data_IF_054979776440
#
_entry.id   IF_054979776440
#
_cell.length_a   1.000
_cell.length_b   1.000
_cell.length_c   1.000
_cell.angle_alpha   90.00
_cell.angle_beta   90.00
_cell.angle_gamma   90.00
#
_symmetry.space_group_name_H-M   'P 1'
#
loop_
_entity.id
_entity.type
_entity.pdbx_description
1 polymer ?
#
# COMPACT_ATOMS: atom_id res chain seq x y z
N UNK A 1 51.10 -0.48 23.83
CA UNK A 1 52.21 0.73 24.90
C UNK A 1 52.21 1.69 23.92
N UNK A 2 52.29 3.20 24.33
CA UNK A 2 51.23 3.42 25.26
C UNK A 2 51.01 4.92 25.44
N UNK A 3 49.52 4.65 25.89
CA UNK A 3 48.57 5.91 26.05
C UNK A 3 49.17 7.37 26.42
N UNK A 4 48.30 8.19 25.65
CA UNK A 4 48.21 9.82 26.51
C UNK A 4 47.18 10.23 25.85
N UNK A 5 46.41 11.16 26.94
CA UNK A 5 45.07 11.79 26.77
C UNK A 5 45.54 13.13 27.73
N UNK A 6 44.72 14.16 27.19
CA UNK A 6 44.37 15.29 27.47
C UNK A 6 43.72 16.26 26.78
N UNK A 7 42.31 16.88 26.59
CA UNK A 7 41.74 17.72 27.60
C UNK A 7 42.22 19.22 27.02
N UNK A 8 41.88 20.48 27.22
CA UNK A 8 40.63 21.04 26.83
C UNK A 8 40.97 22.98 26.64
N UNK A 9 40.66 23.52 25.90
CA UNK A 9 39.79 24.72 25.59
C UNK A 9 38.86 25.42 25.40
N UNK A 10 38.17 25.63 25.73
CA UNK A 10 36.69 26.89 25.57
C UNK A 10 37.09 28.05 25.08
N UNK A 11 36.46 28.80 24.06
CA UNK A 11 36.89 30.48 23.51
C UNK A 11 35.16 30.30 22.71
N UNK A 12 34.56 31.91 23.34
CA UNK A 12 33.81 32.56 23.17
C UNK A 12 34.28 32.91 22.29
N UNK A 13 33.36 34.14 20.96
CA UNK A 13 33.31 35.49 20.99
C UNK A 13 31.98 35.73 19.89
N UNK A 14 31.45 36.95 20.71
CA UNK A 14 30.13 38.03 19.89
C UNK A 14 30.45 38.66 19.05
N UNK A 15 29.51 38.94 17.95
CA UNK A 15 29.32 39.76 16.83
C UNK A 15 29.51 40.97 16.68
N UNK A 16 29.14 41.54 15.49
CA UNK A 16 28.12 42.57 15.17
C UNK A 16 27.32 42.64 13.80
N UNK A 17 26.42 43.37 13.95
CA UNK A 17 25.18 43.93 13.47
C UNK A 17 25.50 44.33 11.79
N UNK A 18 24.37 43.86 11.13
CA UNK A 18 24.15 44.83 9.91
C UNK A 18 22.96 44.57 8.81
N UNK A 19 22.23 45.44 9.10
CA UNK A 19 20.41 45.79 8.12
C UNK A 19 20.71 45.70 7.05
N UNK A 20 19.73 45.41 6.36
CA UNK A 20 19.01 46.33 5.32
C UNK A 20 17.52 45.23 4.75
N UNK A 21 16.73 46.44 4.45
CA UNK A 21 15.56 45.96 4.09
C UNK A 21 15.08 46.29 2.52
N UNK A 22 14.18 45.64 2.07
CA UNK A 22 13.33 45.97 0.65
C UNK A 22 12.69 44.61 0.45
N UNK A 23 11.16 44.23 0.17
CA UNK A 23 10.48 45.46 -0.05
C UNK A 23 9.41 44.55 -1.24
N UNK A 24 8.99 44.02 -1.57
CA UNK A 24 7.32 44.34 -2.47
C UNK A 24 6.82 43.04 -2.37
N UNK A 25 5.44 43.06 -1.64
CA UNK A 25 4.28 42.33 -1.93
C UNK A 25 3.21 42.59 -2.96
N UNK A 26 3.36 41.18 -3.61
CA UNK A 26 1.66 41.40 -4.77
C UNK A 26 0.91 39.88 -4.28
N UNK A 27 -0.08 40.40 -3.57
CA UNK A 27 -1.33 39.71 -3.38
C UNK A 27 -1.55 38.90 -4.85
N UNK A 28 -2.75 37.72 -4.50
CA UNK A 28 -3.16 36.90 -5.45
C UNK A 28 -4.71 37.84 -5.26
N UNK A 29 -5.07 37.64 -6.78
CA UNK A 29 -6.64 38.18 -6.99
C UNK A 29 -7.94 36.84 -6.68
N UNK A 30 -8.79 37.80 -5.67
CA UNK A 30 -9.98 36.86 -5.26
C UNK A 30 -10.82 36.54 -6.17
N UNK A 31 -10.94 35.14 -6.37
CA UNK A 31 -11.71 34.45 -7.36
C UNK A 31 -13.58 34.34 -6.69
N UNK A 32 -14.24 34.46 -6.93
CA UNK A 32 -15.96 34.83 -6.42
C UNK A 32 -16.28 33.45 -5.95
N UNK A 33 -16.47 33.27 -4.55
CA UNK A 33 -17.28 32.21 -4.31
C UNK A 33 -18.68 31.37 -5.04
N UNK A 34 -18.57 30.28 -5.58
CA UNK A 34 -19.46 29.48 -6.09
C UNK A 34 -20.73 29.43 -5.02
N UNK A 35 -22.06 29.99 -5.40
CA UNK A 35 -23.05 30.05 -3.76
C UNK A 35 -23.46 28.28 -4.10
N UNK A 36 -23.97 27.82 -3.53
CA UNK A 36 -24.78 26.67 -3.24
C UNK A 36 -26.25 26.70 -2.95
N UNK A 37 -27.45 25.96 -3.45
CA UNK A 37 -28.61 26.78 -2.70
C UNK A 37 -29.19 27.18 -2.00
N UNK A 38 -29.71 28.43 -1.38
CA UNK A 38 -30.63 28.27 -0.18
C UNK A 38 -31.24 27.38 0.58
N UNK A 39 -31.50 26.48 -0.16
CA UNK A 39 -32.12 25.25 0.40
C UNK A 39 -31.20 24.27 1.13
N UNK A 40 -30.00 23.84 0.97
CA UNK A 40 -29.24 23.28 1.49
C UNK A 40 -28.60 24.10 2.48
N UNK A 41 -28.61 25.01 3.02
CA UNK A 41 -27.66 26.02 3.66
C UNK A 41 -29.30 26.01 4.61
N UNK A 42 -30.47 26.17 4.41
CA UNK A 42 -31.30 26.20 5.22
C UNK A 42 -31.55 25.01 6.19
N UNK A 43 -31.80 23.76 5.64
CA UNK A 43 -31.68 22.16 6.13
C UNK A 43 -30.23 21.90 7.04
N UNK A 44 -29.19 22.71 7.15
CA UNK A 44 -28.00 22.50 8.02
C UNK A 44 -28.04 23.48 8.96
N UNK A 45 -28.50 24.82 8.60
CA UNK A 45 -28.96 25.57 10.50
C UNK A 45 -29.95 24.85 11.17
N UNK A 46 -31.31 24.24 10.51
CA UNK A 46 -31.62 24.19 11.56
C UNK A 46 -31.81 22.95 12.41
N UNK A 47 -30.95 22.32 11.91
CA UNK A 47 -30.71 21.18 12.91
C UNK A 47 -29.61 21.27 13.70
N UNK A 48 -28.57 22.18 13.90
CA UNK A 48 -27.71 22.54 14.47
C UNK A 48 -28.61 23.93 15.78
N UNK A 49 -29.54 24.30 15.69
CA UNK A 49 -30.29 25.04 16.92
C UNK A 49 -31.24 23.74 17.77
N UNK A 50 -31.35 22.82 17.68
CA UNK A 50 -31.90 21.43 18.20
C UNK A 50 -30.91 20.53 19.70
N UNK A 51 -29.66 20.72 19.05
CA UNK A 51 -28.48 19.69 20.20
C UNK A 51 -27.62 20.83 20.34
N UNK A 52 -27.63 21.28 22.05
CA UNK A 52 -26.76 22.34 22.60
C UNK A 52 -24.80 21.95 22.58
N UNK A 53 -24.53 21.36 21.09
CA UNK A 53 -23.54 20.85 21.31
C UNK A 53 -22.76 21.68 19.73
N UNK A 54 -21.36 22.18 20.28
CA UNK A 54 -20.50 23.43 19.65
C UNK A 54 -20.57 22.00 18.07
N UNK A 55 -20.02 22.09 17.17
CA UNK A 55 -19.90 21.51 15.93
C UNK A 55 -19.25 22.34 15.28
N UNK A 56 -18.25 22.35 14.50
CA UNK A 56 -17.13 23.55 13.59
C UNK A 56 -17.27 22.52 12.51
N UNK A 57 -17.65 22.32 11.36
CA UNK A 57 -17.16 21.97 10.07
C UNK A 57 -16.26 22.60 9.50
N UNK A 58 -15.38 22.41 8.65
CA UNK A 58 -14.51 22.77 7.53
C UNK A 58 -14.22 21.92 6.36
N UNK A 59 -14.56 22.85 5.27
CA UNK A 59 -14.52 22.18 4.22
C UNK A 59 -12.75 22.78 3.28
N UNK A 60 -11.84 21.98 3.33
CA UNK A 60 -10.73 22.94 2.74
C UNK A 60 -10.55 22.11 0.97
N UNK A 61 -10.73 23.09 0.23
CA UNK A 61 -10.83 22.34 -1.19
C UNK A 61 -9.57 22.22 -1.65
N UNK A 62 -8.99 20.88 -1.29
CA UNK A 62 -8.16 20.30 -2.12
C UNK A 62 -8.53 19.34 -3.02
N UNK A 63 -7.84 19.71 -4.49
CA UNK A 63 -8.16 18.69 -5.43
C UNK A 63 -8.14 17.36 -5.49
N UNK A 64 -9.67 17.17 -6.00
CA UNK A 64 -10.31 15.37 -6.37
C UNK A 64 -10.28 14.39 -5.32
N UNK A 65 -10.12 14.80 -3.73
CA UNK A 65 -10.58 13.98 -3.03
C UNK A 65 -11.12 14.14 -1.64
N UNK A 66 -12.93 13.99 -1.72
CA UNK A 66 -13.29 14.19 -0.27
C UNK A 66 -12.96 13.39 0.73
N UNK A 67 -12.12 14.12 1.38
CA UNK A 67 -11.45 13.59 2.61
C UNK A 67 -12.30 14.22 3.91
N UNK A 68 -13.42 13.03 4.55
CA UNK A 68 -14.09 13.53 5.75
C UNK A 68 -13.49 12.87 6.83
N UNK A 69 -13.08 13.73 7.76
CA UNK A 69 -12.90 13.70 9.05
C UNK A 69 -13.61 13.99 10.10
N UNK A 70 -14.09 12.93 10.98
CA UNK A 70 -14.97 13.07 11.75
C UNK A 70 -14.37 13.46 13.10
N UNK A 71 -14.50 13.81 14.08
CA UNK A 71 -13.48 13.87 15.74
C UNK A 71 -14.67 13.75 16.50
N UNK A 72 -14.89 12.59 17.50
CA UNK A 72 -16.14 12.86 18.16
C UNK A 72 -16.57 11.21 18.66
N UNK A 73 -16.29 10.69 19.23
CA UNK A 73 -16.69 9.69 19.57
C UNK A 73 -18.40 8.98 20.67
N UNK A 74 -19.24 10.23 20.23
CA UNK A 74 -20.75 10.21 20.77
C UNK A 74 -21.55 9.26 19.51
N UNK A 75 -22.69 8.81 20.28
CA UNK A 75 -23.24 8.12 19.82
C UNK A 75 -23.87 7.97 18.48
N UNK A 76 -24.42 9.80 18.34
CA UNK A 76 -25.02 10.35 17.20
C UNK A 76 -23.91 10.81 16.23
N UNK A 77 -22.44 11.12 16.29
CA UNK A 77 -21.61 10.87 16.05
C UNK A 77 -21.12 10.08 15.10
N UNK A 78 -21.44 8.62 15.55
CA UNK A 78 -21.04 7.36 15.24
C UNK A 78 -22.09 6.72 14.42
N UNK A 79 -23.22 7.03 14.72
CA UNK A 79 -24.55 7.36 14.01
C UNK A 79 -24.89 7.81 12.57
N UNK A 80 -24.33 9.55 12.37
CA UNK A 80 -23.96 10.14 11.50
C UNK A 80 -23.01 9.61 10.55
N UNK A 81 -21.85 9.17 11.11
CA UNK A 81 -20.63 8.46 10.08
C UNK A 81 -21.44 7.73 9.70
N UNK A 82 -22.11 6.12 10.13
CA UNK A 82 -22.68 5.29 9.51
C UNK A 82 -23.83 5.53 8.82
N UNK A 83 -24.71 6.73 8.65
CA UNK A 83 -25.45 6.70 7.76
C UNK A 83 -24.81 7.58 6.03
N UNK A 84 -23.66 8.49 6.92
CA UNK A 84 -22.65 8.95 5.83
C UNK A 84 -21.73 8.03 5.26
N UNK A 85 -21.72 6.61 5.68
CA UNK A 85 -20.72 5.55 5.06
C UNK A 85 -21.88 4.95 4.00
N UNK A 86 -23.32 5.14 4.48
CA UNK A 86 -24.32 4.15 3.67
C UNK A 86 -24.46 4.52 2.70
N UNK A 87 -24.80 6.28 2.38
CA UNK A 87 -24.78 7.47 1.60
C UNK A 87 -23.92 7.00 0.49
N UNK A 88 -22.26 7.15 1.30
CA UNK A 88 -21.32 6.64 0.11
C UNK A 88 -21.08 5.49 -0.03
N UNK A 89 -21.86 3.83 0.44
CA UNK A 89 -22.11 3.21 -0.72
C UNK A 89 -23.02 3.47 -1.76
N UNK A 90 -24.36 4.44 -1.62
CA UNK A 90 -25.22 4.42 -2.72
C UNK A 90 -24.48 4.96 -3.54
N UNK A 91 -23.66 5.98 -3.42
CA UNK A 91 -22.84 6.75 -4.72
C UNK A 91 -21.97 6.31 -5.09
N UNK A 92 -21.07 4.72 -4.64
CA UNK A 92 -20.42 4.30 -5.45
C UNK A 92 -21.24 3.21 -6.50
N UNK A 93 -20.88 3.60 -7.51
CA UNK A 93 -22.01 2.40 -8.63
C UNK A 93 -21.77 1.38 -9.00
N UNK A 94 -22.45 0.42 -8.99
CA UNK A 94 -21.88 -1.26 -9.40
C UNK A 94 -20.62 -0.99 -9.83
N UNK A 95 -19.83 -0.46 -10.59
CA UNK A 95 -18.67 -0.33 -11.48
C UNK A 95 -17.17 -1.08 -10.49
N UNK A 96 -17.82 -1.00 -8.73
CA UNK A 96 -16.65 -1.22 -8.21
C UNK A 96 -16.39 -2.76 -8.56
N UNK A 97 -17.50 -3.69 -8.95
CA UNK A 97 -17.30 -5.43 -9.35
C UNK A 97 -17.60 -5.67 -10.94
N UNK A 98 -17.58 -4.66 -11.35
CA UNK A 98 -17.39 -4.83 -13.34
C UNK A 98 -16.12 -5.61 -13.50
N UNK A 99 -15.35 -5.33 -12.78
CA UNK A 99 -13.75 -6.25 -12.80
C UNK A 99 -13.66 -7.25 -12.30
N UNK A 100 -14.42 -7.71 -11.49
CA UNK A 100 -14.51 -9.51 -10.46
C UNK A 100 -15.50 -10.47 -11.56
N UNK A 101 -14.93 -10.97 -11.96
CA UNK A 101 -15.43 -12.20 -12.81
C UNK A 101 -16.51 -12.98 -12.31
N UNK A 102 -17.68 -12.87 -13.03
CA UNK A 102 -18.53 -14.06 -12.22
C UNK A 102 -18.34 -15.36 -12.21
N UNK A 103 -17.62 -15.75 -13.27
CA UNK A 103 -16.84 -16.92 -13.48
C UNK A 103 -15.26 -16.86 -14.07
N UNK A 104 -14.59 -17.57 -13.93
CA UNK A 104 -13.20 -17.73 -14.11
C UNK A 104 -13.38 -18.39 -15.52
N UNK A 105 -12.85 -18.18 -16.82
CA UNK A 105 -12.30 -18.72 -17.87
C UNK A 105 -11.38 -20.08 -17.95
N UNK A 106 -11.84 -20.81 -18.36
CA UNK A 106 -10.16 -22.56 -18.23
C UNK A 106 -8.78 -21.86 -17.93
N UNK A 107 -8.10 -21.94 -17.13
CA UNK A 107 -6.84 -21.93 -17.43
C UNK A 107 -5.99 -22.29 -18.71
N UNK A 108 -5.51 -21.39 -19.81
CA UNK A 108 -5.28 -21.76 -21.00
C UNK A 108 -4.13 -22.76 -20.79
N UNK A 109 -4.36 -23.26 -22.01
CA UNK A 109 -3.11 -24.18 -21.93
C UNK A 109 -1.55 -23.75 -22.52
N UNK A 110 -1.42 -22.55 -23.22
CA UNK A 110 -0.30 -22.30 -22.93
C UNK A 110 0.32 -20.99 -22.02
N UNK A 111 -0.32 -21.23 -21.09
CA UNK A 111 0.23 -20.16 -20.04
C UNK A 111 1.56 -19.96 -20.21
N UNK A 112 1.97 -18.99 -19.62
CA UNK A 112 3.61 -18.41 -19.58
C UNK A 112 4.94 -18.97 -18.83
N UNK A 113 3.43 -20.00 -17.82
CA UNK A 113 4.40 -20.56 -16.88
C UNK A 113 5.68 -21.76 -18.37
N UNK A 114 5.14 -21.90 -18.92
CA UNK A 114 5.77 -22.69 -19.68
C UNK A 114 8.01 -22.22 -19.87
N UNK A 115 7.45 -21.36 -19.69
CA UNK A 115 8.93 -20.21 -20.05
C UNK A 115 10.09 -20.56 -18.54
N UNK A 116 8.49 -19.79 -17.37
CA UNK A 116 9.34 -19.74 -16.15
C UNK A 116 10.12 -21.55 -15.49
N UNK A 117 9.27 -22.51 -16.20
CA UNK A 117 9.59 -23.84 -15.76
C UNK A 117 10.57 -24.32 -16.01
N UNK A 118 11.39 -24.19 -17.62
CA UNK A 118 12.70 -23.95 -18.00
C UNK A 118 14.04 -23.10 -17.22
N UNK A 119 13.56 -21.91 -17.12
CA UNK A 119 14.61 -21.09 -16.69
C UNK A 119 14.96 -21.68 -14.85
N UNK A 120 14.57 -22.46 -13.89
CA UNK A 120 14.18 -22.88 -13.07
C UNK A 120 14.82 -24.18 -12.61
N UNK A 121 15.18 -25.12 -13.56
CA UNK A 121 15.27 -26.38 -12.99
C UNK A 121 14.49 -27.11 -12.02
N UNK A 122 12.89 -26.93 -11.98
CA UNK A 122 12.65 -26.92 -10.80
C UNK A 122 11.66 -28.65 -11.33
N UNK A 123 11.73 -29.41 -10.57
CA UNK A 123 10.16 -31.02 -10.96
C UNK A 123 8.91 -30.40 -10.34
N UNK A 124 8.06 -29.57 -11.58
CA UNK A 124 6.79 -29.22 -10.93
C UNK A 124 5.66 -30.22 -10.86
N UNK A 125 5.03 -30.27 -9.90
CA UNK A 125 4.01 -31.83 -9.69
C UNK A 125 2.95 -31.27 -10.22
N UNK A 126 2.69 -30.02 -9.54
CA UNK A 126 0.55 -29.50 -10.15
C UNK A 126 0.82 -28.05 -10.18
N UNK A 127 -0.07 -27.00 -10.81
CA UNK A 127 -0.16 -25.77 -10.96
C UNK A 127 -1.92 -25.77 -10.64
N UNK A 128 -1.87 -24.55 -10.05
CA UNK A 128 -3.21 -24.01 -9.70
C UNK A 128 -3.78 -22.76 -9.59
N UNK A 129 -4.83 -22.28 -10.27
CA UNK A 129 -5.51 -21.06 -10.59
C UNK A 129 -5.88 -20.61 -9.11
N UNK A 130 -5.31 -19.27 -8.31
CA UNK A 130 -6.62 -19.22 -7.08
C UNK A 130 -7.63 -18.43 -7.68
N UNK A 131 -8.72 -18.56 -7.14
CA UNK A 131 -9.90 -18.05 -7.72
C UNK A 131 -10.51 -17.62 -6.67
N UNK A 132 -10.13 -16.03 -6.07
CA UNK A 132 -10.81 -15.52 -4.58
C UNK A 132 -11.31 -14.35 -4.85
N UNK A 133 -12.43 -14.27 -5.03
CA UNK A 133 -13.50 -12.86 -5.40
C UNK A 133 -12.92 -11.72 -4.87
N UNK A 134 -13.11 -11.87 -3.07
CA UNK A 134 -13.01 -10.64 -2.25
C UNK A 134 -11.82 -10.23 -2.36
N UNK A 135 -10.56 -11.03 -2.56
CA UNK A 135 -9.29 -10.88 -2.48
C UNK A 135 -9.04 -10.27 -3.98
N UNK A 136 -9.38 -10.31 -5.07
CA UNK A 136 -9.34 -10.22 -6.42
C UNK A 136 -9.99 -9.17 -6.68
N UNK A 137 -10.91 -8.56 -5.71
CA UNK A 137 -11.84 -7.01 -5.57
C UNK A 137 -11.57 -6.20 -5.10
N UNK A 138 -10.44 -6.75 -3.95
CA UNK A 138 -10.10 -5.49 -3.35
C UNK A 138 -8.91 -5.01 -3.50
N UNK A 139 -7.98 -6.38 -4.95
CA UNK A 139 -6.61 -6.07 -5.19
C UNK A 139 -7.11 -4.83 -6.68
N UNK A 140 -8.20 -5.33 -7.09
CA UNK A 140 -7.96 -4.47 -8.40
C UNK A 140 -8.80 -2.69 -7.74
N UNK A 141 -9.58 -2.68 -6.96
CA UNK A 141 -9.94 -1.62 -6.61
C UNK A 141 -8.45 -0.52 -5.86
N UNK A 142 -7.49 -1.23 -5.40
CA UNK A 142 -5.95 -0.75 -4.64
C UNK A 142 -5.17 -0.39 -6.04
N UNK A 143 -5.17 -1.58 -7.29
CA UNK A 143 -4.92 -0.75 -8.34
C UNK A 143 -4.87 0.03 -9.26
N UNK A 144 -6.60 0.71 -9.29
CA UNK A 144 -7.23 1.88 -9.59
C UNK A 144 -7.20 2.93 -8.62
N UNK A 145 -6.70 2.80 -7.50
CA UNK A 145 -6.19 4.03 -6.72
C UNK A 145 -4.57 4.07 -6.72
N UNK A 146 -3.99 3.25 -7.16
CA UNK A 146 -3.04 3.47 -7.34
C UNK A 146 -2.11 4.34 -8.42
N UNK A 147 -2.74 3.68 -9.62
CA UNK A 147 -2.80 3.97 -11.16
C UNK A 147 -3.25 5.88 -11.12
N UNK A 148 -4.24 6.14 -10.67
CA UNK A 148 -5.05 7.70 -10.89
C UNK A 148 -3.84 8.44 -9.73
N UNK A 149 -3.17 7.68 -8.58
CA UNK A 149 -2.25 8.58 -7.34
C UNK A 149 -0.96 8.79 -8.28
N UNK A 150 -0.79 7.29 -8.69
CA UNK A 150 0.78 7.76 -9.67
C UNK A 150 0.95 7.83 -11.08
N UNK A 151 -0.65 8.66 -11.44
CA UNK A 151 -0.46 9.07 -12.30
C UNK A 151 -0.07 8.40 -13.85
N UNK A 152 0.16 7.10 -13.75
CA UNK A 152 0.51 5.97 -14.82
C UNK A 152 -0.14 4.45 -14.47
N UNK A 153 0.00 3.54 -15.37
CA UNK A 153 -0.15 2.04 -15.26
C UNK A 153 0.80 1.37 -14.66
N UNK A 154 1.70 1.46 -15.08
CA UNK A 154 2.66 0.80 -14.55
C UNK A 154 3.23 0.52 -12.88
N UNK A 155 2.01 -0.27 -12.24
CA UNK A 155 1.74 -0.86 -10.96
C UNK A 155 2.24 -1.80 -10.46
N UNK A 156 2.14 -2.88 -11.70
CA UNK A 156 1.42 -4.37 -11.51
C UNK A 156 2.77 -5.38 -11.76
N UNK A 157 3.39 -6.22 -11.12
CA UNK A 157 4.49 -7.03 -11.64
C UNK A 157 3.77 -8.76 -11.29
N UNK A 158 4.29 -9.02 -11.79
CA UNK A 158 4.13 -10.57 -11.91
C UNK A 158 5.79 -10.99 -10.51
N UNK A 159 5.37 -11.55 -9.97
CA UNK A 159 6.48 -12.02 -8.65
C UNK A 159 5.93 -13.42 -8.24
N UNK A 160 7.14 -13.67 -7.72
CA UNK A 160 7.18 -14.95 -6.48
C UNK A 160 7.45 -14.78 -4.81
N UNK A 161 6.15 -15.82 -4.23
CA UNK A 161 6.34 -15.75 -3.07
C UNK A 161 6.71 -17.32 -2.47
N UNK A 162 7.62 -17.73 -1.59
CA UNK A 162 7.54 -19.15 -1.05
C UNK A 162 6.96 -19.64 -0.09
N UNK A 163 6.25 -20.24 -0.16
CA UNK A 163 5.26 -20.81 1.59
C UNK A 163 5.49 -21.86 1.77
N UNK A 164 5.38 -22.27 3.24
CA UNK A 164 5.38 -23.29 3.55
C UNK A 164 3.43 -24.38 3.58
N UNK A 165 3.49 -25.30 3.83
CA UNK A 165 2.25 -25.83 3.74
C UNK A 165 1.25 -25.72 4.70
N UNK A 166 1.93 -25.59 5.79
CA UNK A 166 1.27 -24.77 6.85
C UNK A 166 0.46 -23.88 6.72
N UNK A 167 0.41 -23.02 5.35
CA UNK A 167 0.07 -21.18 5.53
C UNK A 167 -0.29 -21.22 4.06
N UNK A 168 -0.75 -22.51 2.97
CA UNK A 168 -1.62 -22.32 2.08
C UNK A 168 -2.82 -22.10 1.97
N UNK A 169 -3.59 -22.77 2.75
CA UNK A 169 -5.12 -22.58 3.37
C UNK A 169 -5.17 -21.05 3.59
N UNK A 170 -4.39 -20.36 4.53
CA UNK A 170 -4.44 -18.94 4.83
C UNK A 170 -4.45 -18.23 3.78
N UNK A 171 -3.43 -18.46 3.13
CA UNK A 171 -2.98 -17.39 1.68
C UNK A 171 -4.22 -17.41 0.76
N UNK A 172 -5.22 -18.17 0.26
CA UNK A 172 -5.52 -18.66 -0.03
C UNK A 172 -6.90 -18.05 -0.09
N UNK A 173 -6.91 -18.40 1.17
CA UNK A 173 -9.07 -17.77 1.97
C UNK A 173 -8.32 -16.20 1.92
N UNK A 174 -7.93 -15.54 2.87
CA UNK A 174 -7.28 -14.22 3.24
C UNK A 174 -6.21 -13.91 2.85
N UNK A 175 -5.34 -14.40 1.57
CA UNK A 175 -4.67 -13.28 1.32
C UNK A 175 -2.91 -13.22 1.93
N UNK A 176 -2.10 -12.26 2.03
CA UNK A 176 -1.08 -12.29 2.29
C UNK A 176 -0.99 -11.39 3.95
N UNK A 177 -0.87 -11.69 5.06
CA UNK A 177 -0.53 -10.79 6.08
C UNK A 177 0.91 -10.50 6.68
N UNK A 178 1.34 -9.30 6.66
CA UNK A 178 2.09 -8.35 7.15
C UNK A 178 2.66 -8.97 8.22
N UNK A 179 1.60 -8.93 9.53
CA UNK A 179 2.02 -9.82 10.66
C UNK A 179 2.74 -10.67 11.11
N UNK A 180 2.91 -12.18 9.77
CA UNK A 180 3.66 -13.27 9.50
C UNK A 180 5.22 -12.74 9.28
N UNK A 181 5.43 -11.31 8.82
CA UNK A 181 6.99 -10.75 8.59
C UNK A 181 7.87 -11.17 9.67
N UNK A 182 8.80 -11.41 8.69
CA UNK A 182 9.69 -11.68 10.02
C UNK A 182 10.37 -13.21 10.49
N UNK A 183 10.01 -13.89 9.89
CA UNK A 183 10.18 -15.11 10.32
C UNK A 183 11.87 -15.07 9.47
N UNK A 184 12.25 -14.87 8.43
CA UNK A 184 13.20 -14.32 7.22
C UNK A 184 13.46 -12.79 7.98
N UNK A 185 14.35 -12.90 8.28
CA UNK A 185 15.53 -11.34 8.20
C UNK A 185 15.07 -10.77 7.22
N UNK A 186 14.06 -9.42 8.49
CA UNK A 186 13.71 -8.37 7.88
C UNK A 186 14.40 -7.30 7.39
N UNK A 187 15.39 -7.58 6.20
CA UNK A 187 16.47 -6.73 6.13
C UNK A 187 15.93 -5.49 5.25
N UNK A 188 14.87 -5.37 4.71
CA UNK A 188 14.21 -3.84 3.80
C UNK A 188 12.47 -3.68 4.43
N UNK A 189 12.64 -4.15 5.50
CA UNK A 189 11.45 -3.62 6.27
C UNK A 189 10.43 -5.12 6.84
N UNK A 190 9.24 -4.36 7.93
CA UNK A 190 8.62 -5.41 8.34
C UNK A 190 7.33 -5.49 7.28
N UNK A 191 7.08 -6.13 6.55
CA UNK A 191 6.37 -6.20 5.07
C UNK A 191 6.51 -7.51 4.22
N UNK A 192 5.84 -7.81 3.29
CA UNK A 192 5.64 -9.21 2.51
C UNK A 192 6.92 -9.13 1.83
N UNK A 193 7.51 -10.21 1.63
CA UNK A 193 8.74 -9.95 0.70
C UNK A 193 8.02 -10.70 -0.75
N UNK A 194 8.60 -10.43 -2.15
CA UNK A 194 8.17 -11.13 -3.17
C UNK A 194 9.76 -11.12 -4.05
N UNK A 195 10.13 -11.79 -4.90
CA UNK A 195 11.66 -12.40 -5.63
C UNK A 195 10.96 -11.85 -7.33
N UNK A 196 11.73 -11.59 -7.75
CA UNK A 196 11.20 -11.43 -9.10
C UNK A 196 11.83 -12.35 -9.80
N UNK A 197 12.77 -13.52 -9.39
CA UNK A 197 13.20 -14.56 -10.27
C UNK A 197 12.22 -16.04 -8.88
N UNK A 198 12.10 -16.92 -9.74
CA UNK A 198 11.18 -17.69 -8.90
C UNK A 198 12.72 -18.79 -8.38
N UNK A 199 13.49 -18.86 -8.68
CA UNK A 199 15.07 -19.91 -7.73
C UNK A 199 14.94 -19.40 -6.08
N UNK A 200 14.69 -17.87 -5.95
CA UNK A 200 14.95 -17.13 -4.47
C UNK A 200 13.99 -17.43 -3.50
N UNK A 201 12.40 -17.86 -4.17
CA UNK A 201 11.76 -18.35 -3.67
C UNK A 201 11.33 -19.82 -3.82
N UNK A 202 11.50 -20.64 -4.02
CA UNK A 202 12.40 -21.64 -4.54
C UNK A 202 12.92 -22.30 -3.52
N UNK A 203 13.87 -22.30 -2.86
CA UNK A 203 15.04 -22.22 -1.99
C UNK A 203 14.25 -22.83 -0.29
N UNK A 204 14.69 -23.84 0.12
CA UNK A 204 14.44 -24.70 1.30
C UNK A 204 14.08 -23.77 2.62
N UNK A 205 14.98 -22.05 2.34
CA UNK A 205 14.40 -21.33 3.49
C UNK A 205 12.52 -20.80 3.12
N UNK A 206 12.15 -20.34 2.06
CA UNK A 206 10.98 -19.47 1.92
C UNK A 206 9.95 -20.72 1.47
N UNK A 207 10.52 -21.85 0.68
CA UNK A 207 9.53 -23.10 0.64
C UNK A 207 9.86 -24.57 1.03
N UNK A 208 10.15 -24.20 2.26
CA UNK A 208 10.56 -25.75 2.77
C UNK A 208 9.39 -26.55 2.33
N UNK A 209 10.46 -27.36 1.98
CA UNK A 209 9.62 -28.89 1.87
C UNK A 209 8.62 -29.49 2.73
N UNK A 210 7.56 -30.04 2.29
CA UNK A 210 6.65 -30.68 3.66
C UNK A 210 6.99 -32.28 3.90
N UNK A 211 6.68 -32.93 4.32
CA UNK A 211 7.19 -34.68 5.23
C UNK A 211 6.59 -35.13 3.69
N UNK A 212 6.23 -34.90 2.58
CA UNK A 212 6.68 -35.36 1.43
C UNK A 212 7.14 -34.78 0.69
N UNK A 213 8.19 -34.26 0.91
CA UNK A 213 9.28 -33.35 0.14
C UNK A 213 8.75 -32.42 -1.00
N UNK A 214 7.72 -32.22 -1.30
CA UNK A 214 6.70 -31.47 -1.68
C UNK A 214 6.90 -29.80 -1.32
N UNK A 215 7.40 -28.87 -2.09
CA UNK A 215 7.29 -27.39 -1.89
C UNK A 215 6.39 -26.44 -2.41
N UNK A 216 6.13 -25.58 -2.29
CA UNK A 216 5.08 -24.93 -2.50
C UNK A 216 5.58 -23.23 -3.20
N UNK A 217 5.20 -22.48 -4.16
CA UNK A 217 5.60 -21.26 -4.30
C UNK A 217 4.20 -20.87 -4.92
N UNK A 218 3.91 -19.28 -4.71
CA UNK A 218 3.26 -18.90 -5.61
C UNK A 218 3.87 -17.82 -6.47
N UNK A 219 3.45 -17.36 -7.77
CA UNK A 219 3.37 -16.68 -8.56
C UNK A 219 1.79 -15.65 -8.08
N UNK A 220 2.10 -14.20 -8.43
CA UNK A 220 1.61 -13.21 -7.43
C UNK A 220 1.58 -12.27 -8.34
N UNK A 221 0.58 -11.25 -8.47
CA UNK A 221 0.54 -10.01 -9.10
C UNK A 221 0.57 -9.12 -7.88
N UNK A 222 1.47 -8.35 -7.64
CA UNK A 222 1.79 -7.13 -6.76
C UNK A 222 2.22 -6.27 -6.62
N UNK A 223 1.40 -5.29 -6.47
CA UNK A 223 1.09 -3.49 -6.88
C UNK A 223 2.50 -2.77 -6.27
N UNK A 224 3.44 -2.89 -7.13
CA UNK A 224 4.87 -2.38 -6.53
C UNK A 224 4.77 -1.02 -6.62
N UNK A 225 4.25 -0.16 -7.51
CA UNK A 225 3.79 1.34 -7.79
C UNK A 225 4.74 1.84 -8.30
N UNK A 226 5.32 2.98 -7.20
CA UNK A 226 6.44 3.71 -7.20
C UNK A 226 7.38 3.14 -6.03
N UNK A 227 8.31 3.07 -5.90
CA UNK A 227 9.42 1.84 -4.99
C UNK A 227 10.74 2.96 -4.57
N UNK A 228 11.22 2.65 -3.64
CA UNK A 228 12.63 3.43 -3.46
C UNK A 228 13.23 2.01 -2.56
N UNK A 229 14.41 1.95 -2.18
CA UNK A 229 15.23 1.10 -0.70
C UNK A 229 14.51 1.08 -0.16
N UNK A 230 14.83 -0.38 0.87
CA UNK A 230 14.12 -0.35 2.14
C UNK A 230 15.07 -0.35 3.02
N UNK A 231 14.84 -0.27 4.85
CA UNK A 231 15.79 -0.53 5.65
C UNK A 231 15.04 -1.33 6.18
N UNK A 232 15.83 -1.80 7.14
CA UNK A 232 15.22 -2.61 8.73
C UNK A 232 14.30 -1.85 9.26
N UNK A 233 13.55 -2.07 9.74
CA UNK A 233 12.29 -1.64 11.10
C UNK A 233 11.94 -0.70 10.22
N UNK A 234 11.55 -0.30 8.91
CA UNK A 234 10.50 0.43 8.39
C UNK A 234 8.89 -0.65 8.52
N UNK A 235 7.74 0.17 9.20
CA UNK A 235 6.18 -0.34 8.95
C UNK A 235 5.83 -0.58 8.39
N UNK A 236 6.00 1.30 6.96
CA UNK A 236 5.26 1.75 6.12
C UNK A 236 6.73 2.63 4.84
N UNK A 237 6.35 2.45 3.90
CA UNK A 237 7.29 2.81 2.79
C UNK A 237 7.60 4.46 3.27
N UNK A 238 9.05 5.04 2.83
CA UNK A 238 8.98 6.20 3.19
C UNK A 238 8.01 7.26 2.21
N UNK A 239 8.18 8.69 3.31
CA UNK A 239 7.97 9.50 1.95
C UNK A 239 8.54 9.77 0.83
N UNK A 240 7.74 9.98 -0.15
CA UNK A 240 8.34 10.41 -1.91
C UNK A 240 9.04 11.92 -1.49
N UNK A 241 9.07 12.66 -0.78
CA UNK A 241 10.03 13.68 -0.59
C UNK A 241 9.58 14.18 0.90
N UNK A 242 10.25 15.45 1.67
CA UNK A 242 10.17 16.02 2.38
C UNK A 242 9.02 17.05 2.81
N UNK A 243 8.52 17.05 1.33
CA UNK A 243 7.61 18.11 1.04
C UNK A 243 5.79 17.45 0.89
N UNK A 244 6.09 15.80 1.14
CA UNK A 244 4.83 15.40 0.43
C UNK A 244 4.23 14.74 1.73
N UNK A 245 3.20 14.42 2.03
CA UNK A 245 3.12 13.20 2.93
C UNK A 245 2.48 11.65 2.25
N UNK A 246 2.79 11.57 0.46
CA UNK A 246 2.65 10.62 -0.03
C UNK A 246 3.77 9.59 0.06
N UNK A 247 3.82 8.52 -0.21
CA UNK A 247 4.69 7.62 0.66
C UNK A 247 5.04 6.37 -1.05
N UNK A 248 6.14 6.42 -0.91
CA UNK A 248 6.53 5.23 -2.00
C UNK A 248 5.14 3.88 -1.61
N UNK A 249 5.03 3.23 -2.70
CA UNK A 249 4.18 2.23 -2.51
C UNK A 249 4.51 1.33 -2.25
N UNK A 250 6.15 0.83 -2.51
CA UNK A 250 6.23 -0.35 -2.21
C UNK A 250 7.61 0.15 -1.62
N UNK A 251 9.14 -1.06 -1.73
CA UNK A 251 10.56 -0.61 -1.21
C UNK A 251 11.31 -1.67 -1.72
N UNK A 252 12.53 -2.06 -1.89
CA UNK A 252 13.04 -3.02 -2.49
C UNK A 252 14.54 -3.21 -2.16
N UNK A 253 15.78 -4.10 -2.76
CA UNK A 253 16.91 -4.10 -1.66
C UNK A 253 18.17 -3.26 -2.22
N UNK A 254 17.62 -2.09 -2.91
CA UNK A 254 18.44 -1.20 -3.31
C UNK A 254 19.17 -1.87 -4.85
N UNK A 255 19.19 -2.45 -5.56
CA UNK A 255 19.60 -3.10 -6.21
C UNK A 255 18.84 -2.57 -7.70
N UNK A 256 20.24 -2.43 -8.93
CA UNK A 256 19.59 -1.62 -10.10
C UNK A 256 19.68 -3.06 -11.25
N UNK A 257 19.09 -4.08 -11.93
CA UNK A 257 17.48 -3.90 -11.17
C UNK A 257 17.13 -4.83 -9.93
N UNK A 258 15.93 -3.70 -9.59
CA UNK A 258 15.45 -5.01 -8.32
C UNK A 258 15.57 -6.39 -8.60
N UNK A 259 15.56 -6.92 -7.35
CA UNK A 259 15.68 -8.28 -7.12
C UNK A 259 14.37 -8.66 -6.36
N UNK A 260 14.04 -8.17 -5.75
CA UNK A 260 12.38 -8.08 -4.70
C UNK A 260 12.22 -6.99 -4.51
N UNK A 261 10.76 -7.45 -3.89
CA UNK A 261 10.17 -6.45 -3.34
C UNK A 261 9.47 -6.61 -2.25
N UNK A 262 9.37 -5.39 -1.37
CA UNK A 262 8.36 -5.49 -0.15
C UNK A 262 7.27 -4.66 0.15
N UNK A 263 6.22 -4.98 0.28
CA UNK A 263 4.95 -4.01 0.44
C UNK A 263 4.29 -4.54 1.78
N UNK A 264 3.57 -3.60 2.53
CA UNK A 264 3.41 -3.52 3.30
C UNK A 264 1.67 -2.89 4.26
N UNK A 265 0.80 -3.46 2.50
CA UNK A 265 -0.04 -3.62 2.93
C UNK A 265 -0.96 -4.93 2.23
N UNK A 266 -2.09 -5.59 3.20
CA UNK A 266 -2.47 -6.89 3.08
C UNK A 266 -3.13 -7.09 1.70
N UNK A 267 -4.00 -6.22 1.32
CA UNK A 267 -4.67 -6.34 -0.22
C UNK A 267 -3.64 -5.99 -1.59
N UNK A 268 -2.39 -5.59 -1.12
CA UNK A 268 -1.48 -4.89 -2.06
C UNK A 268 -0.84 -6.22 -3.05
N UNK A 269 -1.43 -7.20 -2.37
CA UNK A 269 -0.85 -8.50 -3.71
C UNK A 269 -1.98 -9.49 -3.78
N UNK A 270 -2.23 -10.32 -4.84
CA UNK A 270 -3.23 -11.15 -5.22
C UNK A 270 -2.28 -12.65 -5.34
N UNK A 271 -2.69 -13.63 -4.64
CA UNK A 271 -2.13 -14.75 -4.99
C UNK A 271 -2.50 -14.95 -6.20
N UNK A 272 -1.79 -15.69 -7.67
CA UNK A 272 -2.98 -15.69 -8.59
C UNK A 272 -2.52 -17.47 -8.89
N UNK A 273 -1.75 -17.78 -8.55
CA UNK A 273 -1.49 -19.56 -8.71
C UNK A 273 -0.21 -19.76 -8.12
N UNK A 274 -1.12 -20.71 -7.75
CA UNK A 274 -0.04 -21.79 -6.35
C UNK A 274 0.90 -23.02 -7.13
N UNK A 275 2.01 -22.97 -6.82
CA UNK A 275 2.56 -24.19 -7.97
C UNK A 275 3.30 -24.85 -6.88
N UNK A 276 3.28 -26.07 -7.21
CA UNK A 276 3.61 -27.33 -6.32
C UNK A 276 4.84 -27.93 -6.98
N UNK A 277 6.25 -28.42 -6.72
CA UNK A 277 6.91 -29.04 -7.05
C UNK A 277 8.26 -29.72 -5.89
N UNK A 278 9.28 -30.37 -6.35
CA UNK A 278 10.48 -31.01 -5.64
C UNK A 278 11.78 -30.35 -5.98
#
# INVERSE_FOLDING_TARGET
MDTRAGMLEDGTDRAPSGMLEDGTDRAPSQAAPIAFSDEFNKRFTTKSATSGGSAAASTQKIKEEAKLTIEGLSKDVLKASYEIHEMLKKVRPEETFKDVPQHWDDMPANTPFRQLMCNARLFFTQIERIQNRSLWGGFQIKKKDMEVRNGHQNNERKLFHGACHTTIDKINGLGFNRSYAGKNAALYGDGTYFAVKANYSASDTYSKPDPQGQKYLYLCRVLTGDFTTGKPGMKVPPPKSTTTIQLYDSVTDGVSPPSMFIIFHDNQAYPEYLITFK
#
